data_IF_326994128958
#
_entry.id   IF_326994128958
#
_cell.length_a   1.000
_cell.length_b   1.000
_cell.length_c   1.000
_cell.angle_alpha   90.00
_cell.angle_beta   90.00
_cell.angle_gamma   90.00
#
_symmetry.space_group_name_H-M   'P 1'
#
loop_
_entity.id
_entity.type
_entity.pdbx_description
1 polymer ?
#
# COMPACT_ATOMS: atom_id res chain seq x y z
N UNK A 1 5.60 -26.05 -21.76
CA UNK A 1 5.86 -25.68 -21.61
C UNK A 1 5.70 -25.09 -20.56
N UNK A 2 5.64 -24.74 -20.62
CA UNK A 2 5.15 -24.14 -19.76
C UNK A 2 5.47 -23.75 -19.46
N UNK A 3 5.34 -22.93 -19.35
CA UNK A 3 5.26 -22.35 -18.81
C UNK A 3 4.88 -21.41 -18.05
N UNK A 4 4.30 -20.53 -18.17
CA UNK A 4 3.41 -19.29 -17.77
C UNK A 4 3.22 -19.42 -16.19
N UNK A 5 2.83 -20.49 -15.96
CA UNK A 5 2.90 -20.74 -14.21
C UNK A 5 3.96 -20.51 -13.27
N UNK A 6 5.48 -20.01 -14.02
CA UNK A 6 6.58 -19.81 -13.52
C UNK A 6 6.65 -18.11 -13.37
N UNK A 7 5.65 -17.88 -13.44
CA UNK A 7 5.69 -16.12 -13.49
C UNK A 7 4.92 -15.99 -12.70
N UNK A 8 5.65 -14.89 -11.64
CA UNK A 8 4.81 -14.25 -10.08
C UNK A 8 4.06 -13.35 -10.92
N UNK A 9 3.01 -12.82 -9.65
CA UNK A 9 2.21 -11.72 -10.23
C UNK A 9 2.27 -11.41 -9.06
N UNK A 10 1.83 -9.93 -9.30
CA UNK A 10 1.61 -9.80 -8.10
C UNK A 10 0.13 -9.26 -7.34
N UNK A 11 0.04 -9.85 -6.00
CA UNK A 11 -1.15 -9.84 -5.44
C UNK A 11 -1.87 -8.82 -5.01
N UNK A 12 -3.69 -8.41 -4.81
CA UNK A 12 -3.95 -7.90 -4.56
C UNK A 12 -4.57 -7.65 -2.87
N UNK A 13 -4.40 -6.01 -2.56
CA UNK A 13 -4.35 -5.85 -1.01
C UNK A 13 -5.88 -4.89 -1.89
N UNK A 14 -6.97 -4.65 -0.38
CA UNK A 14 -8.09 -4.31 -0.34
C UNK A 14 -7.45 -2.80 0.93
N UNK A 15 -7.61 -1.71 0.37
CA UNK A 15 -7.33 -0.59 1.58
C UNK A 15 -8.08 0.33 1.47
N UNK A 16 -8.43 0.50 2.97
CA UNK A 16 -9.71 1.74 2.98
C UNK A 16 -8.53 2.86 3.46
N UNK A 17 -9.26 4.15 3.66
CA UNK A 17 -8.89 5.39 4.43
C UNK A 17 -10.06 5.89 4.49
N UNK A 18 -10.32 6.20 6.51
CA UNK A 18 -10.91 6.72 6.74
C UNK A 18 -10.61 7.84 7.63
N UNK A 19 -11.78 9.02 7.96
CA UNK A 19 -10.69 10.48 8.21
C UNK A 19 -10.58 10.02 10.02
N UNK A 20 -9.39 10.30 10.09
CA UNK A 20 -8.44 10.59 11.24
C UNK A 20 -8.65 11.88 12.10
N UNK A 21 -7.90 12.09 12.81
CA UNK A 21 -7.31 13.75 12.98
C UNK A 21 -7.27 14.74 12.06
N UNK A 22 -7.61 15.83 12.24
CA UNK A 22 -7.17 16.62 10.91
C UNK A 22 -5.98 16.51 10.29
N UNK A 23 -6.35 16.30 9.05
CA UNK A 23 -5.13 16.18 8.38
C UNK A 23 -4.35 14.97 7.92
N UNK A 24 -5.33 13.82 8.89
CA UNK A 24 -4.67 12.68 9.02
C UNK A 24 -5.76 11.69 8.67
N UNK A 25 -5.48 10.21 7.94
CA UNK A 25 -6.32 8.86 7.44
C UNK A 25 -5.71 7.77 8.35
N UNK A 26 -6.86 7.22 8.98
CA UNK A 26 -6.02 5.72 9.40
C UNK A 26 -6.56 4.60 8.37
N UNK A 27 -5.28 3.93 8.02
CA UNK A 27 -5.23 3.32 6.52
C UNK A 27 -5.13 1.68 6.97
N UNK A 28 -6.66 1.19 6.76
CA UNK A 28 -6.61 -0.52 6.80
C UNK A 28 -5.98 -1.22 5.81
N UNK A 29 -5.84 -2.21 5.72
CA UNK A 29 -5.10 -3.26 4.44
C UNK A 29 -5.67 -4.66 5.02
N UNK A 30 -6.45 -5.56 4.20
CA UNK A 30 -6.95 -6.94 4.17
C UNK A 30 -6.28 -7.34 2.65
N UNK A 31 -5.65 -8.71 2.84
CA UNK A 31 -5.21 -9.41 3.94
C UNK A 31 -4.17 -9.42 4.78
N UNK A 32 -4.37 -8.90 5.78
CA UNK A 32 -2.36 -8.67 6.75
C UNK A 32 -1.49 -9.41 6.22
N UNK A 33 0.05 -8.56 6.48
CA UNK A 33 0.69 -9.10 5.66
C UNK A 33 1.45 -10.76 6.24
N UNK A 34 2.14 -11.58 5.69
CA UNK A 34 3.12 -12.64 6.15
C UNK A 34 3.81 -12.23 6.92
N UNK A 35 4.07 -13.52 7.64
CA UNK A 35 5.24 -12.90 9.08
C UNK A 35 6.63 -12.90 7.82
N UNK A 36 7.07 -11.90 8.73
CA UNK A 36 8.71 -11.17 7.81
C UNK A 36 7.99 -9.97 6.71
N UNK A 37 6.82 -10.24 6.63
CA UNK A 37 6.19 -8.62 5.16
C UNK A 37 6.14 -7.57 6.01
N UNK A 38 6.30 -6.27 5.68
CA UNK A 38 5.68 -5.29 5.94
C UNK A 38 5.04 -4.58 4.73
N UNK A 39 4.27 -3.23 5.44
CA UNK A 39 3.47 -2.32 5.10
C UNK A 39 4.16 -1.14 4.65
N UNK A 40 3.93 -1.03 3.19
CA UNK A 40 4.55 0.38 3.08
C UNK A 40 3.61 1.38 1.61
N UNK A 41 3.75 2.38 2.10
CA UNK A 41 2.85 3.58 1.15
C UNK A 41 3.29 4.68 0.56
N UNK A 42 2.80 5.20 -0.81
CA UNK A 42 2.95 6.34 -1.22
C UNK A 42 1.59 7.02 -1.48
N UNK A 43 1.55 8.34 -1.56
CA UNK A 43 0.90 9.15 -1.88
C UNK A 43 0.62 10.01 -3.75
N UNK A 44 -0.01 10.28 -4.26
CA UNK A 44 -0.28 11.39 -5.51
C UNK A 44 -1.45 11.89 -5.08
N UNK A 45 -1.28 13.26 -5.89
CA UNK A 45 -2.25 13.88 -6.09
C UNK A 45 -3.69 13.81 -7.26
N UNK A 46 -3.20 12.44 -8.38
CA UNK A 46 -4.22 12.56 -8.83
C UNK A 46 -4.79 11.34 -9.59
N UNK A 47 -3.06 10.44 -9.44
CA UNK A 47 -2.71 9.02 -10.39
C UNK A 47 -2.04 8.00 -8.92
N UNK A 48 -2.76 7.31 -8.59
CA UNK A 48 -2.16 6.26 -7.08
C UNK A 48 -1.37 5.89 -8.31
N UNK A 49 -0.03 5.39 -7.28
CA UNK A 49 1.18 5.36 -8.04
C UNK A 49 0.93 4.03 -8.12
N UNK A 50 1.87 3.46 -9.22
CA UNK A 50 1.87 2.08 -9.75
C UNK A 50 2.94 1.12 -9.27
N UNK A 51 2.43 -0.29 -8.96
CA UNK A 51 3.33 -0.85 -8.65
C UNK A 51 3.20 -2.43 -9.26
N UNK A 52 4.79 -2.72 -9.44
CA UNK A 52 4.65 -4.39 -9.98
C UNK A 52 5.45 -5.42 -9.59
N UNK A 53 5.08 -6.22 -9.69
CA UNK A 53 5.85 -7.84 -8.83
C UNK A 53 7.73 -7.75 -8.59
N UNK A 54 7.85 -7.66 -7.21
CA UNK A 54 8.78 -7.26 -7.28
C UNK A 54 10.04 -6.40 -7.30
N UNK A 55 9.27 -4.86 -7.71
CA UNK A 55 9.78 -3.48 -7.52
C UNK A 55 9.95 -3.19 -5.90
N UNK A 56 11.26 -2.69 -6.14
CA UNK A 56 11.92 -1.92 -4.99
C UNK A 56 11.39 -0.77 -4.73
N UNK A 57 10.51 -1.02 -3.07
CA UNK A 57 9.78 0.05 -2.80
C UNK A 57 10.55 0.26 -1.05
N UNK A 58 11.75 0.24 -1.49
CA UNK A 58 12.53 0.20 0.26
C UNK A 58 12.48 2.07 0.30
N UNK A 59 12.08 2.46 -0.80
CA UNK A 59 11.99 4.12 -0.01
C UNK A 59 10.55 4.70 0.32
N UNK A 60 9.66 3.53 -0.10
CA UNK A 60 8.32 4.01 0.69
C UNK A 60 8.12 4.05 1.62
N UNK A 61 7.24 4.68 2.79
CA UNK A 61 7.35 5.11 3.52
C UNK A 61 6.63 4.18 4.71
N UNK A 62 6.99 3.08 5.63
CA UNK A 62 6.81 1.99 6.38
C UNK A 62 5.90 2.66 7.10
N UNK A 63 4.31 1.49 7.43
CA UNK A 63 3.40 1.68 8.62
C UNK A 63 3.00 -0.01 8.63
N UNK A 64 2.26 0.38 10.32
CA UNK A 64 1.46 -0.39 10.59
C UNK A 64 0.10 -0.58 10.29
N UNK A 65 -0.43 -1.86 9.77
CA UNK A 65 -1.89 -1.39 9.71
C UNK A 65 -2.89 -1.27 10.83
N UNK A 66 -3.89 -0.26 10.34
CA UNK A 66 -4.39 0.44 11.16
C UNK A 66 -4.06 2.22 11.75
N UNK A 67 -2.61 2.01 11.44
CA UNK A 67 -2.30 3.09 11.60
C UNK A 67 -2.64 4.86 10.69
N UNK A 68 -2.99 5.49 11.95
CA UNK A 68 -2.62 6.98 11.16
C UNK A 68 -1.84 8.13 10.80
N UNK A 69 -1.96 8.02 9.63
CA UNK A 69 -1.22 8.59 8.86
C UNK A 69 -1.28 9.95 8.01
N UNK A 70 -0.50 10.78 8.39
CA UNK A 70 -0.52 12.18 7.25
C UNK A 70 -0.66 12.11 6.02
N UNK A 71 -2.04 12.69 5.16
CA UNK A 71 -2.23 12.70 3.57
C UNK A 71 -2.93 13.65 3.36
N UNK A 72 -3.63 13.62 2.20
CA UNK A 72 -4.15 15.34 1.97
C UNK A 72 -5.46 14.70 1.42
N UNK A 73 -6.39 14.81 2.09
CA UNK A 73 -8.12 14.55 1.47
C UNK A 73 -7.84 14.34 0.15
N UNK A 74 -8.35 13.71 -0.66
CA UNK A 74 -9.08 13.53 -2.54
C UNK A 74 -7.26 13.01 -3.11
N UNK A 75 -6.48 12.90 -2.42
CA UNK A 75 -5.18 12.49 -2.49
C UNK A 75 -5.67 10.89 -3.36
N UNK A 76 -4.51 10.50 -3.52
CA UNK A 76 -4.40 8.74 -3.76
C UNK A 76 -3.51 8.08 -2.92
N UNK A 77 -3.64 7.17 -2.61
CA UNK A 77 -2.51 6.16 -1.84
C UNK A 77 -2.49 4.79 -2.31
N UNK A 78 -1.70 4.11 -2.66
CA UNK A 78 -1.08 3.08 -2.84
C UNK A 78 -0.48 2.23 -1.23
N UNK A 79 -0.94 0.95 -0.87
CA UNK A 79 -0.19 0.38 -0.40
C UNK A 79 0.79 -0.96 -0.57
N UNK A 80 1.53 -1.37 -0.75
CA UNK A 80 2.41 -2.51 -0.72
C UNK A 80 2.74 -3.34 0.54
N UNK A 81 2.66 -4.79 0.35
CA UNK A 81 3.00 -5.49 1.14
C UNK A 81 4.75 -5.89 0.31
N UNK A 82 5.18 -5.98 1.25
CA UNK A 82 6.77 -5.96 0.80
C UNK A 82 7.82 -6.75 1.57
N UNK A 83 8.50 -7.53 0.85
CA UNK A 83 9.29 -8.32 1.87
C UNK A 83 10.17 -7.43 2.64
N UNK A 84 10.99 -8.12 3.85
CA UNK A 84 11.89 -7.61 4.44
C UNK A 84 12.92 -6.65 3.87
N UNK A 85 13.38 -6.82 2.68
CA UNK A 85 14.02 -5.93 1.72
C UNK A 85 12.95 -4.91 1.02
N UNK A 86 12.26 -4.99 0.79
CA UNK A 86 11.27 -4.10 0.59
C UNK A 86 11.00 -4.39 -1.00
N UNK A 87 10.94 -5.53 -1.55
CA UNK A 87 10.30 -6.16 -2.50
C UNK A 87 8.99 -6.02 -2.73
N UNK A 88 8.03 -5.52 -3.83
CA UNK A 88 7.05 -5.58 -3.80
C UNK A 88 6.02 -7.09 -3.81
N UNK A 89 4.79 -7.54 -3.13
CA UNK A 89 4.68 -8.87 -3.53
C UNK A 89 2.87 -8.79 -3.43
N UNK A 90 2.36 -7.69 -2.96
CA UNK A 90 1.08 -7.39 -3.14
C UNK A 90 0.93 -5.89 -2.79
N UNK A 91 -0.40 -5.17 -3.60
CA UNK A 91 -0.65 -3.85 -3.78
C UNK A 91 -1.63 -3.71 -3.44
N UNK A 92 -2.96 -2.49 -3.43
CA UNK A 92 -3.57 -1.81 -3.57
C UNK A 92 -3.59 -0.31 -3.44
N UNK A 93 -4.85 0.25 -4.11
CA UNK A 93 -4.98 1.25 -3.67
C UNK A 93 -6.55 2.42 -3.12
N UNK A 94 -6.52 3.30 -2.64
CA UNK A 94 -7.62 4.05 -2.36
C UNK A 94 -7.37 5.57 -2.45
N UNK A 95 -8.74 6.06 -2.33
CA UNK A 95 -8.55 7.64 -2.29
C UNK A 95 -9.14 7.74 -0.88
N UNK A 96 -7.57 8.80 -0.50
CA UNK A 96 -7.74 9.14 0.76
C UNK A 96 -8.65 10.01 1.83
N UNK A 97 -9.17 9.53 2.78
CA UNK A 97 -10.05 10.87 3.45
C UNK A 97 -9.66 10.77 4.30
N UNK A 98 -9.40 11.96 4.88
CA UNK A 98 -8.62 12.37 5.84
C UNK A 98 -9.36 13.39 6.54
N UNK A 99 -9.02 13.52 8.06
CA UNK A 99 -9.90 14.63 8.81
C UNK A 99 -9.64 16.08 8.38
N UNK A 100 -10.49 16.94 9.09
CA UNK A 100 -10.63 18.03 8.57
C UNK A 100 -10.40 18.36 9.90
#
# INVERSE_FOLDING_TARGET
MWFKNGVPTLGELTVESVAGTTGNTVITVSPKPIGGHKLVYKTAASTAPSVAYDDDLSKWTEFNNGDEITATNGHKITVAEVTADGKARKSGSADVVSGE
#
